data_IF_382096254162
#
_entry.id   IF_382096254162
#
_cell.length_a   1.000
_cell.length_b   1.000
_cell.length_c   1.000
_cell.angle_alpha   90.00
_cell.angle_beta   90.00
_cell.angle_gamma   90.00
#
_symmetry.space_group_name_H-M   'P 1'
#
loop_
_entity.id
_entity.type
_entity.pdbx_description
1 polymer ?
#
# COMPACT_ATOMS: atom_id res chain seq x y z
N UNK A 1 1.47 -27.00 -8.02
CA UNK A 1 0.62 -25.61 -7.33
C UNK A 1 1.94 -25.37 -7.06
N UNK A 2 2.51 -24.04 -7.30
CA UNK A 2 3.87 -23.26 -6.71
C UNK A 2 3.62 -22.65 -5.41
N UNK A 3 4.30 -23.34 -4.36
CA UNK A 3 4.34 -21.95 -2.98
C UNK A 3 4.52 -20.69 -3.44
N UNK A 4 3.80 -19.90 -2.33
CA UNK A 4 4.41 -18.51 -2.28
C UNK A 4 5.43 -18.03 -2.50
N UNK A 5 5.81 -18.89 -1.45
CA UNK A 5 7.66 -18.91 -1.26
C UNK A 5 8.47 -19.00 -2.32
N UNK A 6 8.23 -19.62 -2.98
CA UNK A 6 8.49 -20.25 -4.97
C UNK A 6 8.15 -19.05 -5.69
N UNK A 7 6.72 -18.52 -5.68
CA UNK A 7 6.45 -17.62 -6.54
C UNK A 7 6.78 -16.06 -6.04
N UNK A 8 6.98 -15.86 -4.61
CA UNK A 8 7.73 -14.26 -4.29
C UNK A 8 9.45 -14.91 -4.33
N UNK A 9 10.58 -16.03 -4.68
CA UNK A 9 11.72 -15.72 -4.96
C UNK A 9 11.65 -15.47 -6.25
N UNK A 10 11.47 -14.70 -6.96
CA UNK A 10 11.41 -14.81 -8.60
C UNK A 10 11.90 -13.06 -8.46
N UNK A 11 12.91 -12.42 -8.84
CA UNK A 11 12.64 -10.60 -8.73
C UNK A 11 12.14 -9.68 -9.57
N UNK A 12 11.99 -10.62 -10.43
CA UNK A 12 10.68 -10.40 -11.66
C UNK A 12 9.22 -9.76 -11.20
N UNK A 13 9.28 -11.02 -10.43
CA UNK A 13 7.75 -11.27 -9.93
C UNK A 13 7.66 -10.23 -8.45
N UNK A 14 8.41 -9.95 -7.80
CA UNK A 14 8.52 -9.13 -6.69
C UNK A 14 8.65 -7.30 -7.58
N UNK A 15 9.52 -7.17 -8.49
CA UNK A 15 9.03 -5.76 -9.14
C UNK A 15 7.71 -5.90 -10.18
N UNK A 16 7.34 -6.62 -10.49
CA UNK A 16 5.77 -6.68 -10.80
C UNK A 16 5.09 -6.10 -10.01
N UNK A 17 4.99 -6.51 -8.57
CA UNK A 17 4.20 -6.78 -7.37
C UNK A 17 4.63 -5.11 -6.93
N UNK A 18 5.37 -4.40 -6.88
CA UNK A 18 5.74 -3.33 -6.75
C UNK A 18 4.83 -2.12 -7.33
N UNK A 19 5.33 -2.75 -8.83
CA UNK A 19 4.79 -1.56 -9.53
C UNK A 19 3.33 -1.34 -9.98
N UNK A 20 2.86 -2.51 -9.44
CA UNK A 20 1.33 -2.47 -9.34
C UNK A 20 1.11 -2.02 -8.11
N UNK A 21 1.59 -2.09 -7.11
CA UNK A 21 1.32 -1.65 -5.44
C UNK A 21 1.93 -0.06 -5.35
N UNK A 22 2.29 0.56 -6.79
CA UNK A 22 2.64 2.01 -6.80
C UNK A 22 1.22 2.66 -7.92
N UNK A 23 0.77 1.73 -8.41
CA UNK A 23 0.05 2.59 -9.31
C UNK A 23 -0.82 3.38 -8.47
N UNK A 24 -1.18 4.09 -8.84
CA UNK A 24 -2.37 5.16 -8.12
C UNK A 24 -3.91 4.72 -9.16
N UNK A 25 -5.32 4.70 -8.04
CA UNK A 25 -6.44 4.00 -7.63
C UNK A 25 -6.60 3.11 -9.53
N UNK A 26 -5.47 2.66 -9.88
CA UNK A 26 -5.56 1.97 -11.06
C UNK A 26 -5.17 0.61 -11.26
N UNK A 27 -6.21 0.07 -11.88
CA UNK A 27 -5.77 -1.60 -12.62
C UNK A 27 -4.18 -0.81 -13.71
N UNK A 28 -3.07 -1.86 -13.78
CA UNK A 28 -2.29 -1.12 -14.52
C UNK A 28 -2.58 -2.27 -15.59
N UNK A 29 -2.10 -1.69 -17.04
CA UNK A 29 -2.32 -2.42 -18.56
C UNK A 29 -1.08 -3.21 -18.43
N UNK A 30 -0.78 -4.31 -18.93
CA UNK A 30 0.22 -5.56 -19.24
C UNK A 30 1.63 -4.59 -20.44
N UNK A 31 1.05 -3.54 -21.09
CA UNK A 31 1.77 -2.79 -21.97
C UNK A 31 3.01 -2.00 -21.01
N UNK A 32 2.04 -1.55 -19.73
CA UNK A 32 2.83 -0.23 -19.08
C UNK A 32 3.95 -1.31 -18.13
N UNK A 33 3.26 -2.40 -17.37
CA UNK A 33 4.08 -3.13 -17.31
C UNK A 33 5.20 -3.69 -17.88
N UNK A 34 5.27 -4.05 -19.10
CA UNK A 34 6.29 -4.11 -20.58
C UNK A 34 7.09 -3.38 -20.24
N UNK A 35 6.53 -2.00 -20.70
CA UNK A 35 7.63 -0.74 -20.79
C UNK A 35 8.59 -0.24 -20.09
N UNK A 36 7.96 -0.74 -18.41
CA UNK A 36 8.78 -0.61 -17.03
C UNK A 36 9.73 -1.33 -16.90
N UNK A 37 9.35 -2.51 -17.37
CA UNK A 37 10.55 -3.80 -17.09
C UNK A 37 11.35 -3.98 -18.41
N UNK A 38 11.19 -3.65 -19.05
CA UNK A 38 12.25 -3.61 -20.51
C UNK A 38 12.32 -4.99 -20.66
N UNK A 39 10.90 -5.66 -20.53
CA UNK A 39 10.73 -7.24 -20.60
C UNK A 39 10.22 -7.63 -22.54
N UNK A 40 9.82 -9.08 -22.85
CA UNK A 40 8.76 -8.86 -23.83
C UNK A 40 7.97 -8.91 -22.75
N UNK A 41 6.63 -8.97 -23.85
CA UNK A 41 5.11 -8.82 -23.52
C UNK A 41 4.95 -10.97 -23.04
N UNK A 42 5.61 -11.86 -23.67
CA UNK A 42 5.46 -12.87 -23.83
C UNK A 42 6.18 -13.56 -21.88
N UNK A 43 7.32 -12.50 -21.77
CA UNK A 43 7.87 -13.37 -20.40
C UNK A 43 6.48 -12.28 -19.41
N UNK A 44 6.53 -11.25 -19.41
CA UNK A 44 6.03 -10.48 -18.63
C UNK A 44 4.45 -11.19 -18.50
N UNK A 45 3.82 -11.62 -19.47
CA UNK A 45 2.25 -12.40 -19.09
C UNK A 45 2.60 -13.88 -18.77
N UNK A 46 3.78 -13.99 -18.87
CA UNK A 46 4.39 -15.79 -18.23
C UNK A 46 4.64 -15.55 -16.32
N UNK A 47 5.06 -14.17 -16.39
CA UNK A 47 5.20 -13.81 -15.11
C UNK A 47 3.97 -13.49 -14.29
N UNK A 48 2.82 -12.84 -14.53
CA UNK A 48 2.02 -12.53 -14.32
C UNK A 48 0.40 -13.14 -14.26
N UNK A 49 0.61 -14.34 -15.18
CA UNK A 49 0.15 -16.13 -14.95
C UNK A 49 0.43 -16.97 -13.87
N UNK A 50 1.75 -16.59 -13.56
CA UNK A 50 2.23 -17.12 -12.41
C UNK A 50 1.43 -16.56 -10.89
N UNK A 51 1.74 -15.18 -11.11
CA UNK A 51 1.24 -14.41 -9.61
C UNK A 51 -0.40 -14.69 -9.76
N UNK A 52 -1.19 -13.98 -10.96
CA UNK A 52 -2.36 -15.11 -10.89
C UNK A 52 -2.84 -15.88 -10.32
N UNK A 53 -2.11 -17.25 -10.52
CA UNK A 53 -2.86 -18.34 -10.34
C UNK A 53 -2.38 -18.48 -8.42
N UNK A 54 -1.12 -17.95 -8.02
CA UNK A 54 -0.77 -17.82 -6.61
C UNK A 54 -1.97 -16.71 -6.28
N UNK A 55 -2.69 -15.81 -6.65
CA UNK A 55 -4.06 -14.88 -6.07
C UNK A 55 -3.23 -13.93 -5.50
N UNK A 56 -2.18 -13.64 -6.30
CA UNK A 56 -1.84 -11.91 -6.04
C UNK A 56 -1.73 -10.84 -6.64
N UNK A 57 -2.69 -11.17 -7.59
CA UNK A 57 -3.26 -10.38 -8.78
C UNK A 57 -4.58 -10.67 -9.23
N UNK A 58 -5.09 -9.63 -9.58
CA UNK A 58 -6.63 -10.35 -9.96
C UNK A 58 -6.19 -9.10 -11.53
N UNK A 59 -7.15 -9.72 -12.19
CA UNK A 59 -6.86 -9.42 -13.75
C UNK A 59 -8.44 -9.00 -14.32
N UNK A 60 -8.75 -8.17 -14.94
CA UNK A 60 -9.92 -7.12 -15.49
C UNK A 60 -9.91 -6.99 -16.77
N UNK A 61 -10.87 -7.29 -18.08
CA UNK A 61 -10.41 -7.57 -19.20
C UNK A 61 -11.50 -6.33 -19.82
N UNK A 62 -10.80 -5.54 -20.42
CA UNK A 62 -11.42 -4.51 -21.07
C UNK A 62 -11.24 -3.78 -22.66
N UNK A 63 -12.04 -4.56 -23.34
CA UNK A 63 -11.82 -4.99 -24.77
C UNK A 63 -10.55 -5.76 -24.80
N UNK A 64 -9.93 -5.46 -25.94
CA UNK A 64 -8.73 -6.25 -25.89
C UNK A 64 -7.25 -5.84 -24.85
N UNK A 65 -8.19 -5.27 -23.86
CA UNK A 65 -6.76 -4.63 -22.67
C UNK A 65 -6.88 -5.40 -21.44
N UNK A 66 -5.79 -5.73 -20.81
CA UNK A 66 -5.28 -6.33 -19.74
C UNK A 66 -5.33 -5.52 -18.60
N UNK A 67 -6.00 -5.40 -17.67
CA UNK A 67 -5.56 -4.51 -16.89
C UNK A 67 -5.66 -5.57 -15.32
N UNK A 68 -4.20 -5.44 -14.71
CA UNK A 68 -3.93 -6.26 -13.40
C UNK A 68 -3.60 -5.37 -12.39
N UNK A 69 -4.02 -5.80 -11.37
CA UNK A 69 -4.20 -5.11 -9.72
C UNK A 69 -3.68 -6.09 -8.73
N UNK A 70 -2.66 -5.67 -7.74
CA UNK A 70 -2.23 -6.42 -6.57
C UNK A 70 -3.25 -6.93 -5.96
N UNK A 71 -3.41 -8.05 -5.36
CA UNK A 71 -4.17 -8.61 -4.43
C UNK A 71 -3.51 -9.21 -2.93
N UNK A 72 -3.14 -7.96 -2.27
CA UNK A 72 -2.11 -8.33 -0.93
C UNK A 72 -2.63 -9.41 0.12
N UNK A 73 -4.17 -9.93 -0.38
CA UNK A 73 -4.36 -10.96 0.56
C UNK A 73 -3.85 -12.39 0.90
N UNK A 74 -2.93 -12.72 -0.27
CA UNK A 74 -1.93 -13.68 -0.10
C UNK A 74 -1.10 -13.70 0.90
N UNK A 75 -0.45 -12.68 0.95
CA UNK A 75 0.78 -11.93 1.37
C UNK A 75 0.73 -12.47 3.24
N UNK A 76 -0.90 -12.41 4.21
CA UNK A 76 -0.56 -12.61 5.06
C UNK A 76 0.19 -14.10 5.49
N UNK A 77 0.04 -15.04 4.32
CA UNK A 77 0.31 -16.54 4.62
C UNK A 77 2.13 -16.24 5.30
N UNK A 78 2.79 -15.27 4.45
CA UNK A 78 4.27 -15.25 4.55
C UNK A 78 4.52 -14.06 5.80
N UNK A 79 3.69 -13.24 5.86
CA UNK A 79 3.56 -12.47 6.69
C UNK A 79 3.85 -13.26 8.28
N UNK A 80 2.95 -14.23 8.75
CA UNK A 80 2.58 -14.79 9.53
C UNK A 80 3.73 -15.90 9.72
N UNK A 81 4.29 -16.45 8.70
CA UNK A 81 5.38 -17.28 8.71
C UNK A 81 6.85 -16.20 9.03
N UNK A 82 7.10 -14.77 8.58
CA UNK A 82 8.38 -14.12 9.08
C UNK A 82 8.44 -13.50 10.70
N UNK A 83 6.32 -13.76 10.82
CA UNK A 83 6.30 -13.13 12.36
C UNK A 83 7.17 -14.38 13.04
N UNK A 84 6.08 -15.78 13.29
CA UNK A 84 6.92 -16.35 13.83
C UNK A 84 8.02 -17.26 13.78
N UNK A 85 8.79 -16.72 12.81
CA UNK A 85 10.70 -17.18 12.87
C UNK A 85 11.31 -15.79 13.73
N UNK A 86 10.69 -14.92 13.45
CA UNK A 86 11.36 -13.92 14.07
C UNK A 86 10.82 -14.01 15.60
N UNK A 87 9.81 -14.35 16.08
CA UNK A 87 9.34 -13.79 17.56
C UNK A 87 10.39 -15.09 18.37
N UNK A 88 11.71 -15.99 18.38
CA UNK A 88 12.67 -16.64 18.93
C UNK A 88 13.95 -15.01 19.45
N UNK A 89 13.85 -14.31 18.84
CA UNK A 89 14.60 -13.24 19.03
C UNK A 89 14.13 -11.88 19.29
N UNK A 90 13.40 -11.85 20.41
CA UNK A 90 12.89 -10.26 20.97
C UNK A 90 12.44 -10.38 22.59
N UNK A 91 13.81 -10.73 23.67
CA UNK A 91 14.08 -10.15 24.76
C UNK A 91 14.36 -9.18 24.14
N UNK A 92 14.12 -7.63 24.57
CA UNK A 92 14.46 -6.20 23.53
C UNK A 92 14.65 -5.97 22.65
N UNK A 93 13.47 -5.46 21.70
CA UNK A 93 13.43 -3.94 21.25
C UNK A 93 12.51 -3.30 21.27
N UNK A 94 11.98 -2.37 22.00
CA UNK A 94 11.30 -1.28 22.02
C UNK A 94 10.79 -0.90 20.80
N UNK A 95 9.70 -1.25 19.55
CA UNK A 95 9.35 -0.42 19.10
C UNK A 95 8.76 -0.04 18.92
N UNK A 96 7.82 0.66 19.79
CA UNK A 96 6.82 2.06 19.37
C UNK A 96 5.45 1.63 19.76
N UNK A 97 5.46 1.71 21.17
CA UNK A 97 3.92 2.32 21.35
C UNK A 97 3.23 3.81 21.73
N UNK A 98 4.08 4.02 20.65
CA UNK A 98 3.51 5.38 20.21
C UNK A 98 2.91 5.85 18.77
N UNK A 99 2.06 4.39 18.85
CA UNK A 99 0.26 4.50 17.68
C UNK A 99 -0.12 5.88 18.80
N UNK A 100 0.37 7.14 17.92
CA UNK A 100 -0.78 8.09 18.88
C UNK A 100 -2.16 8.12 19.20
N UNK A 101 -2.53 7.33 20.59
CA UNK A 101 -3.82 7.42 20.64
C UNK A 101 -4.34 8.56 20.18
N UNK A 102 -5.56 8.25 19.59
CA UNK A 102 -6.06 8.92 18.20
C UNK A 102 -6.59 10.12 19.42
N UNK A 103 -6.33 11.23 18.99
CA UNK A 103 -6.59 12.72 19.93
C UNK A 103 -8.11 12.98 20.11
N UNK A 104 -8.89 13.13 21.48
CA UNK A 104 -10.24 13.15 21.10
C UNK A 104 -10.88 14.57 20.52
N UNK A 105 -10.09 15.27 20.36
CA UNK A 105 -10.40 16.64 19.11
C UNK A 105 -10.00 16.57 17.80
N UNK A 106 -9.14 15.59 17.43
CA UNK A 106 -9.32 14.96 16.57
C UNK A 106 -10.81 13.74 15.63
N UNK A 107 -10.92 13.04 16.76
CA UNK A 107 -12.05 12.15 16.86
C UNK A 107 -13.38 13.20 17.00
N UNK A 108 -13.42 14.14 17.19
CA UNK A 108 -14.74 15.12 17.61
C UNK A 108 -14.89 15.86 16.42
N UNK A 109 -13.60 16.36 15.86
CA UNK A 109 -13.48 17.07 14.43
C UNK A 109 -14.11 16.50 12.95
N UNK A 110 -13.45 15.04 13.23
CA UNK A 110 -14.37 14.07 11.89
C UNK A 110 -15.29 13.73 12.16
N UNK A 111 -15.95 13.90 13.26
CA UNK A 111 -17.44 13.70 13.37
C UNK A 111 -18.35 14.59 12.88
N UNK A 112 -18.25 15.65 13.27
CA UNK A 112 -18.64 16.66 12.55
C UNK A 112 -18.75 16.98 11.10
N UNK A 113 -17.78 16.56 10.32
CA UNK A 113 -17.71 16.52 9.01
C UNK A 113 -18.99 16.26 8.42
N UNK A 114 -20.02 16.33 7.71
CA UNK A 114 -21.04 16.05 7.02
C UNK A 114 -20.45 15.25 5.63
N UNK A 115 -20.24 13.87 5.68
CA UNK A 115 -19.88 12.95 4.90
C UNK A 115 -21.04 12.65 3.45
N UNK A 116 -22.33 13.12 3.89
CA UNK A 116 -23.13 12.95 2.85
C UNK A 116 -22.82 13.47 1.42
N UNK A 117 -22.01 13.74 0.78
CA UNK A 117 -21.86 14.35 -0.60
C UNK A 117 -20.61 13.49 -0.92
N UNK A 118 -19.78 12.82 -0.40
CA UNK A 118 -18.50 12.49 -1.11
C UNK A 118 -18.60 10.80 -0.51
N UNK A 119 -18.82 9.85 -1.47
CA UNK A 119 -18.96 8.68 -1.61
C UNK A 119 -17.50 7.91 -1.79
N UNK A 120 -17.09 7.43 -0.74
CA UNK A 120 -15.88 5.74 -1.27
C UNK A 120 -14.74 5.84 -1.22
N UNK A 121 -13.73 7.71 -0.61
CA UNK A 121 -12.17 7.61 -1.26
C UNK A 121 -11.96 8.01 0.22
N UNK A 122 -12.07 7.96 1.30
CA UNK A 122 -11.36 8.23 2.22
C UNK A 122 -10.69 7.48 2.84
N UNK A 123 -10.88 6.41 3.35
CA UNK A 123 -9.86 5.45 4.26
C UNK A 123 -8.50 5.80 3.67
N UNK A 124 -7.91 5.66 1.99
CA UNK A 124 -6.36 6.05 1.74
C UNK A 124 -6.00 7.11 1.39
N UNK A 125 -6.86 8.31 2.31
CA UNK A 125 -6.56 10.24 1.95
C UNK A 125 -6.28 10.34 3.33
N UNK A 126 -6.79 9.36 4.28
CA UNK A 126 -6.57 10.10 5.68
C UNK A 126 -5.16 9.90 6.41
N UNK A 127 -4.47 8.85 5.96
CA UNK A 127 -3.12 7.94 6.37
C UNK A 127 -2.33 9.45 5.67
N UNK A 128 -2.64 9.91 4.43
CA UNK A 128 -1.84 10.86 4.16
C UNK A 128 -1.83 12.42 4.54
N UNK A 129 -3.31 13.05 4.76
CA UNK A 129 -3.47 14.33 5.32
C UNK A 129 -2.68 14.16 7.14
N UNK A 130 -2.12 13.26 7.67
CA UNK A 130 -1.85 13.18 8.88
C UNK A 130 -0.68 13.81 9.03
N UNK A 131 0.17 13.69 7.78
CA UNK A 131 1.50 14.13 7.26
C UNK A 131 1.69 15.91 7.40
N UNK A 132 0.12 15.89 6.19
CA UNK A 132 0.48 17.59 6.10
C UNK A 132 -0.11 18.22 7.07
N UNK A 133 -0.95 18.33 7.79
CA UNK A 133 -1.83 18.91 9.12
C UNK A 133 -0.89 19.08 10.29
N UNK A 134 0.48 18.71 10.09
CA UNK A 134 1.33 18.43 11.88
C UNK A 134 2.11 19.81 10.79
N UNK A 135 2.60 19.72 9.62
CA UNK A 135 3.18 20.86 9.08
C UNK A 135 2.54 21.72 9.24
N UNK A 136 1.43 22.55 8.96
CA UNK A 136 0.65 23.72 8.73
C UNK A 136 0.58 23.50 10.16
N UNK A 137 0.03 23.06 10.98
CA UNK A 137 0.17 23.44 12.72
C UNK A 137 1.11 23.72 13.30
N UNK A 138 2.56 23.19 12.99
CA UNK A 138 3.22 23.46 13.45
C UNK A 138 4.46 25.29 12.84
N UNK A 139 3.72 25.40 11.70
CA UNK A 139 3.82 26.73 10.45
C UNK A 139 2.75 27.50 11.21
N UNK A 140 1.70 27.37 11.71
CA UNK A 140 0.85 27.90 12.10
C UNK A 140 1.48 28.47 14.14
N UNK A 141 1.81 27.56 14.69
CA UNK A 141 2.36 27.20 16.04
C UNK A 141 3.81 28.53 15.84
N UNK A 142 4.64 28.59 15.11
CA UNK A 142 5.69 29.55 14.95
C UNK A 142 5.09 30.69 14.38
N UNK A 143 4.13 30.74 13.21
CA UNK A 143 3.95 32.08 13.00
C UNK A 143 3.33 33.51 14.35
N UNK A 144 2.67 32.55 15.32
CA UNK A 144 1.34 32.73 16.34
C UNK A 144 2.53 32.85 17.71
N UNK A 145 3.66 32.16 17.78
CA UNK A 145 4.67 32.38 18.82
C UNK A 145 5.49 33.45 18.75
N UNK A 146 5.62 34.75 17.85
CA UNK A 146 6.39 35.37 18.41
C UNK A 146 5.50 36.29 18.59
N UNK A 147 5.77 36.54 19.89
CA UNK A 147 5.65 38.42 21.08
C UNK A 147 6.07 38.66 21.05
N UNK A 148 6.76 40.15 20.83
CA UNK A 148 7.76 40.93 21.18
C UNK A 148 8.08 41.14 22.64
N UNK A 149 9.39 41.35 23.07
CA UNK A 149 9.92 42.78 23.69
C UNK A 149 9.90 43.76 23.85
#
# INVERSE_FOLDING_TARGET
MNDIFDVLADPIRREILVRLRNAAPGDLAVGDVVAALKLTQPTVSKHLKVLRDAGLVSVREEGQHRFYRLNPEPLAIVDGWVSAMSSENVAHRDVDSSRPKADPAVTEFVSEIDFAGAGRAVGAAAARVEIEVRSVLDAIRTILGSKPR
#
